data_IF_352446491822
#
_entry.id   IF_352446491822
#
_cell.length_a   1.000
_cell.length_b   1.000
_cell.length_c   1.000
_cell.angle_alpha   90.00
_cell.angle_beta   90.00
_cell.angle_gamma   90.00
#
_symmetry.space_group_name_H-M   'P 1'
#
loop_
_entity.id
_entity.type
_entity.pdbx_description
1 polymer ?
#
# COMPACT_ATOMS: atom_id res chain seq x y z
N UNK A 1 49.72 -29.27 -50.92
CA UNK A 1 48.81 -29.09 -49.65
C UNK A 1 49.05 -29.51 -48.73
N UNK A 2 48.93 -27.95 -47.48
CA UNK A 2 48.90 -28.66 -46.24
C UNK A 2 47.97 -27.65 -45.54
N UNK A 3 47.44 -27.66 -44.43
CA UNK A 3 45.72 -27.64 -43.24
C UNK A 3 46.56 -26.35 -43.57
N UNK A 4 45.05 -25.81 -42.98
CA UNK A 4 45.10 -24.56 -42.03
C UNK A 4 44.86 -24.58 -40.86
N UNK A 5 45.71 -23.40 -40.51
CA UNK A 5 45.26 -23.04 -39.09
C UNK A 5 44.53 -21.96 -38.93
N UNK A 6 43.44 -21.94 -37.69
CA UNK A 6 42.93 -20.84 -37.35
C UNK A 6 43.65 -20.17 -36.50
N UNK A 7 43.93 -19.03 -36.72
CA UNK A 7 44.66 -17.98 -35.52
C UNK A 7 42.95 -17.49 -34.76
N UNK A 8 42.72 -17.58 -33.40
CA UNK A 8 41.80 -16.92 -32.94
C UNK A 8 42.18 -15.14 -32.84
N UNK A 9 41.25 -14.10 -33.50
CA UNK A 9 41.40 -12.85 -33.43
C UNK A 9 40.93 -12.57 -32.38
N UNK A 10 41.71 -11.80 -31.27
CA UNK A 10 41.25 -10.92 -30.66
C UNK A 10 39.45 -10.33 -29.91
N UNK A 11 39.32 -10.38 -28.57
CA UNK A 11 38.66 -9.45 -28.14
C UNK A 11 38.81 -8.11 -27.93
N UNK A 12 38.95 -7.17 -28.49
CA UNK A 12 39.14 -5.88 -28.00
C UNK A 12 38.87 -5.21 -27.07
N UNK A 13 39.21 -4.90 -26.23
CA UNK A 13 39.08 -3.94 -24.86
C UNK A 13 37.95 -2.42 -25.92
N UNK A 14 36.97 -2.55 -26.08
CA UNK A 14 36.62 -1.04 -26.59
C UNK A 14 35.83 -0.30 -25.15
N UNK A 15 37.00 0.43 -24.99
CA UNK A 15 35.99 1.49 -24.15
C UNK A 15 35.33 2.87 -24.68
N UNK A 16 33.76 2.11 -24.63
CA UNK A 16 32.85 2.94 -25.15
C UNK A 16 32.51 4.20 -24.22
N UNK A 17 32.44 5.49 -24.26
CA UNK A 17 32.07 6.57 -23.89
C UNK A 17 30.94 6.70 -24.36
N UNK A 18 29.86 6.74 -23.73
CA UNK A 18 28.60 6.92 -24.13
C UNK A 18 28.13 7.48 -23.29
N UNK A 19 27.66 9.39 -23.40
CA UNK A 19 26.84 10.23 -23.24
C UNK A 19 25.98 9.79 -22.01
N UNK A 20 25.86 10.86 -20.70
CA UNK A 20 25.12 10.58 -19.90
C UNK A 20 23.79 11.59 -20.35
N UNK A 21 22.80 10.04 -21.08
CA UNK A 21 21.46 10.68 -20.97
C UNK A 21 20.83 9.93 -19.06
N UNK A 22 20.76 11.22 -18.22
CA UNK A 22 20.65 10.64 -17.06
C UNK A 22 19.21 10.26 -17.05
N UNK A 23 18.92 8.77 -16.68
CA UNK A 23 17.99 8.05 -17.12
C UNK A 23 17.20 8.33 -15.68
N UNK A 24 16.39 9.26 -15.61
CA UNK A 24 15.71 9.22 -14.88
C UNK A 24 14.33 8.22 -14.90
N UNK A 25 14.87 7.56 -13.71
CA UNK A 25 13.97 5.87 -13.10
C UNK A 25 12.92 6.77 -12.72
N UNK A 26 11.87 7.42 -13.53
CA UNK A 26 10.30 7.51 -13.07
C UNK A 26 9.90 6.14 -12.07
N UNK A 27 10.46 6.31 -10.63
CA UNK A 27 9.76 6.34 -9.59
C UNK A 27 8.55 5.64 -10.26
N UNK A 28 8.03 4.17 -10.26
CA UNK A 28 6.34 4.22 -10.49
C UNK A 28 5.24 4.74 -8.87
N UNK A 29 4.46 5.01 -9.29
CA UNK A 29 3.59 5.80 -8.33
C UNK A 29 3.27 4.79 -7.56
N UNK A 30 3.27 4.37 -5.88
CA UNK A 30 2.78 3.59 -5.10
C UNK A 30 1.52 3.97 -4.83
N UNK A 31 0.33 2.46 -5.08
CA UNK A 31 0.08 2.38 -3.91
C UNK A 31 0.20 0.26 -4.12
N UNK A 32 0.30 -0.54 -2.76
CA UNK A 32 -0.42 -0.39 -1.41
C UNK A 32 0.64 -0.31 -0.31
N UNK A 33 1.93 0.53 -0.71
CA UNK A 33 3.08 0.71 0.41
C UNK A 33 3.44 2.28 0.23
N UNK A 34 3.25 2.74 1.77
CA UNK A 34 3.78 4.25 1.72
C UNK A 34 5.32 3.71 1.53
N UNK A 35 6.41 4.79 0.77
CA UNK A 35 7.67 4.32 0.06
C UNK A 35 8.49 5.53 0.73
N UNK A 36 9.57 5.37 1.52
CA UNK A 36 10.61 6.72 2.04
C UNK A 36 11.22 7.10 0.21
N UNK A 37 10.52 8.12 -0.53
CA UNK A 37 11.61 8.31 -1.46
C UNK A 37 10.77 7.97 -2.73
N UNK A 38 9.68 9.41 -3.24
CA UNK A 38 9.35 9.40 -3.99
C UNK A 38 8.53 10.57 -3.96
N UNK A 39 8.83 11.92 -3.71
CA UNK A 39 8.03 12.99 -3.69
C UNK A 39 7.33 13.00 -5.58
N UNK A 40 6.33 12.39 -5.57
CA UNK A 40 4.96 12.79 -6.21
C UNK A 40 4.55 14.37 -6.20
N UNK A 41 4.85 15.27 -7.04
CA UNK A 41 4.45 16.28 -6.66
C UNK A 41 3.53 16.94 -5.83
N UNK A 42 3.14 17.67 -5.23
CA UNK A 42 2.31 18.34 -3.75
C UNK A 42 0.58 18.51 -4.58
N UNK A 43 -0.15 17.43 -4.18
CA UNK A 43 -1.64 17.73 -5.06
C UNK A 43 -2.57 18.15 -3.99
N UNK A 44 -3.95 17.52 -4.27
CA UNK A 44 -5.06 17.86 -3.61
C UNK A 44 -5.84 16.67 -2.93
N UNK A 45 -5.78 16.12 -2.23
CA UNK A 45 -6.87 15.00 -1.47
C UNK A 45 -8.50 14.93 -2.39
N UNK A 46 -8.74 14.06 -3.13
CA UNK A 46 -10.01 13.85 -3.47
C UNK A 46 -10.26 12.34 -2.51
N UNK A 47 -11.58 12.60 -1.27
CA UNK A 47 -11.72 11.31 -0.83
C UNK A 47 -13.78 11.07 -1.23
N UNK A 48 -13.68 9.59 -1.25
CA UNK A 48 -15.43 9.36 -1.71
C UNK A 48 -15.20 8.22 -0.97
N UNK A 49 -16.77 8.07 -0.38
CA UNK A 49 -17.32 6.93 0.11
C UNK A 49 -17.86 5.82 -0.84
N UNK A 50 -17.95 4.75 -0.41
CA UNK A 50 -18.75 3.80 -1.49
C UNK A 50 -19.97 3.54 -0.82
N UNK A 51 -20.59 4.07 0.46
CA UNK A 51 -21.84 4.23 1.33
C UNK A 51 -21.61 5.33 2.39
N UNK A 52 -21.82 4.65 3.37
CA UNK A 52 -22.56 6.22 4.12
C UNK A 52 -21.09 6.40 5.12
N UNK A 53 -20.64 8.04 4.68
CA UNK A 53 -19.69 8.62 5.50
C UNK A 53 -19.68 8.83 7.14
N UNK A 54 -19.91 7.49 8.03
CA UNK A 54 -20.46 8.20 9.48
C UNK A 54 -19.64 8.54 9.92
N UNK A 55 -18.36 8.40 9.74
CA UNK A 55 -16.82 8.62 10.77
C UNK A 55 -16.47 10.47 10.51
N UNK A 56 -16.54 10.61 8.98
CA UNK A 56 -16.49 11.96 8.36
C UNK A 56 -14.86 11.23 7.94
N UNK A 57 -14.76 9.84 7.22
CA UNK A 57 -13.43 9.54 6.94
C UNK A 57 -13.23 9.83 5.25
N UNK A 58 -14.66 10.24 4.85
CA UNK A 58 -14.37 10.68 3.30
C UNK A 58 -14.24 12.03 3.25
N UNK A 59 -14.55 13.04 4.46
CA UNK A 59 -14.84 14.22 4.43
C UNK A 59 -12.75 15.37 4.35
N UNK A 60 -13.13 15.65 3.23
CA UNK A 60 -11.26 15.94 3.44
C UNK A 60 -11.69 17.50 4.11
N UNK A 61 -10.62 17.66 4.70
CA UNK A 61 -10.19 19.12 5.68
C UNK A 61 -9.79 19.94 4.51
N UNK A 62 -10.33 21.20 4.88
CA UNK A 62 -9.42 22.19 4.01
C UNK A 62 -7.66 22.38 4.08
N UNK A 63 -7.27 21.76 5.01
CA UNK A 63 -5.93 21.40 5.14
C UNK A 63 -5.56 20.81 4.75
N UNK A 64 -5.95 20.01 3.84
CA UNK A 64 -5.75 18.49 3.03
C UNK A 64 -6.57 19.21 1.47
N UNK A 65 -6.46 20.19 1.07
CA UNK A 65 -6.86 20.31 -0.27
C UNK A 65 -5.40 21.13 -1.22
N UNK A 66 -4.18 20.87 -0.63
CA UNK A 66 -2.87 21.05 -1.40
C UNK A 66 -2.18 20.77 -0.30
N UNK A 67 -0.52 20.77 -1.42
CA UNK A 67 0.50 20.85 -0.27
C UNK A 67 0.41 19.19 0.30
N UNK A 68 -0.60 18.57 -0.57
CA UNK A 68 -0.20 17.15 0.42
C UNK A 68 0.84 15.93 -0.85
N UNK A 69 1.54 15.01 -0.25
CA UNK A 69 2.61 14.61 -0.75
C UNK A 69 2.22 13.01 -0.73
N UNK A 70 1.53 12.51 0.46
CA UNK A 70 1.01 11.27 0.52
C UNK A 70 -0.09 11.18 1.11
N UNK A 71 -0.67 10.02 1.37
CA UNK A 71 -2.18 9.37 1.29
C UNK A 71 -2.39 8.08 2.00
N UNK A 72 -2.84 7.86 3.01
CA UNK A 72 -3.07 6.51 4.19
C UNK A 72 -4.83 6.66 4.15
N UNK A 73 -5.52 5.56 3.75
CA UNK A 73 -6.63 4.97 4.47
C UNK A 73 -6.36 4.23 5.79
N UNK A 74 -7.13 4.39 7.15
CA UNK A 74 -7.64 3.06 7.85
C UNK A 74 -9.39 2.70 7.57
N UNK A 75 -9.80 2.20 8.65
CA UNK A 75 -10.91 1.53 8.70
C UNK A 75 -11.89 2.49 8.68
N UNK A 76 -11.90 3.58 9.73
CA UNK A 76 -12.55 4.98 10.18
C UNK A 76 -11.99 6.14 10.26
N UNK A 77 -10.57 6.39 9.68
CA UNK A 77 -9.99 7.33 9.38
C UNK A 77 -8.81 7.50 7.91
N UNK A 78 -8.77 8.83 7.93
CA UNK A 78 -7.69 8.84 6.73
C UNK A 78 -6.55 9.94 7.12
N UNK A 79 -5.47 9.94 6.36
CA UNK A 79 -4.49 10.29 6.98
C UNK A 79 -3.66 11.04 5.55
N UNK A 80 -2.81 11.90 5.55
CA UNK A 80 -2.24 12.93 4.71
C UNK A 80 -1.04 13.36 4.96
N UNK A 81 0.26 13.60 4.26
CA UNK A 81 1.13 14.25 4.61
C UNK A 81 1.55 15.37 3.75
N UNK A 82 1.18 16.63 4.54
CA UNK A 82 1.41 17.88 4.40
C UNK A 82 2.72 18.87 4.66
N UNK A 83 3.78 18.59 4.00
CA UNK A 83 5.05 19.45 4.14
C UNK A 83 6.13 18.58 5.70
N UNK A 84 5.73 17.50 5.37
CA UNK A 84 5.93 16.60 6.50
C UNK A 84 5.17 16.72 7.76
N UNK A 85 4.12 16.91 7.80
CA UNK A 85 3.51 17.17 8.92
C UNK A 85 2.81 16.26 8.83
N UNK A 86 1.84 15.16 9.65
CA UNK A 86 0.64 14.18 9.20
C UNK A 86 -0.87 15.49 9.85
N UNK A 87 -1.43 15.54 8.67
CA UNK A 87 -2.85 15.38 8.82
C UNK A 87 -3.76 14.17 8.96
N UNK A 88 -4.61 14.19 10.05
CA UNK A 88 -6.02 13.20 10.16
C UNK A 88 -6.85 13.52 10.33
N UNK A 89 -8.32 12.84 9.66
CA UNK A 89 -9.61 13.29 9.84
C UNK A 89 -10.20 11.72 9.92
N UNK A 90 -11.75 12.21 10.28
CA UNK A 90 -12.54 10.69 10.61
C UNK A 90 -12.25 10.97 12.04
N UNK A 91 -13.24 9.37 12.52
CA UNK A 91 -13.10 9.06 13.84
C UNK A 91 -12.10 8.00 14.14
N UNK A 92 -11.76 7.70 15.47
CA UNK A 92 -11.44 6.79 16.25
C UNK A 92 -12.63 6.08 17.10
N UNK A 93 -12.97 5.24 17.04
CA UNK A 93 -14.16 4.04 17.77
C UNK A 93 -13.57 3.53 19.15
N UNK A 94 -13.59 4.60 19.96
CA UNK A 94 -13.42 4.47 21.37
C UNK A 94 -14.30 3.33 21.96
N UNK A 95 -14.04 2.10 21.74
CA UNK A 95 -15.64 1.22 22.67
C UNK A 95 -15.40 0.76 24.03
N UNK A 96 -14.67 1.46 24.53
CA UNK A 96 -14.34 1.47 26.01
C UNK A 96 -14.21 2.39 26.93
N UNK A 97 -14.25 3.81 26.38
CA UNK A 97 -14.06 5.11 26.80
C UNK A 97 -15.41 5.44 27.41
N UNK A 98 -15.97 5.69 28.38
CA UNK A 98 -17.33 6.57 28.91
C UNK A 98 -17.35 8.05 28.11
N UNK A 99 -16.49 8.73 27.89
CA UNK A 99 -16.77 9.88 27.24
C UNK A 99 -16.25 10.14 25.65
N UNK A 100 -16.98 9.71 24.90
CA UNK A 100 -16.94 9.81 23.15
C UNK A 100 -17.10 11.54 23.16
N UNK A 101 -17.23 12.23 23.54
CA UNK A 101 -17.97 13.73 23.01
C UNK A 101 -16.41 14.41 22.65
N UNK A 102 -15.47 14.44 22.85
CA UNK A 102 -13.89 15.20 22.70
C UNK A 102 -13.52 14.40 21.44
N UNK A 103 -13.79 14.51 20.24
CA UNK A 103 -13.15 14.40 18.43
C UNK A 103 -11.95 14.49 18.47
N UNK A 104 -11.42 14.15 19.64
CA UNK A 104 -9.60 14.21 19.34
C UNK A 104 -9.11 13.42 17.93
N UNK A 105 -8.74 14.01 17.34
CA UNK A 105 -7.92 13.81 16.51
C UNK A 105 -6.29 13.73 16.65
N UNK A 106 -5.46 13.06 17.12
CA UNK A 106 -4.24 13.35 17.78
C UNK A 106 -3.64 12.56 16.96
N UNK A 107 -2.73 13.82 16.35
CA UNK A 107 -1.31 13.12 15.97
C UNK A 107 -0.14 13.61 16.97
N UNK A 108 0.78 12.91 17.05
CA UNK A 108 2.15 12.85 17.63
C UNK A 108 2.60 13.96 17.58
N UNK A 109 3.80 14.27 18.64
CA UNK A 109 4.71 16.04 18.25
C UNK A 109 5.02 15.09 17.18
N UNK A 110 5.74 14.43 17.50
CA UNK A 110 6.72 13.29 16.22
C UNK A 110 6.80 13.20 14.97
N UNK A 111 5.09 13.03 14.39
CA UNK A 111 4.38 13.32 13.46
C UNK A 111 4.05 14.51 12.75
N UNK A 112 4.85 15.91 13.80
CA UNK A 112 3.94 17.13 12.85
C UNK A 112 5.31 17.48 11.95
N UNK A 113 6.56 16.65 11.96
CA UNK A 113 7.66 17.25 10.39
C UNK A 113 8.22 15.97 10.18
N UNK A 114 8.82 16.14 9.30
CA UNK A 114 9.69 15.20 8.33
C UNK A 114 9.01 13.97 7.92
N UNK A 115 7.46 14.02 7.98
CA UNK A 115 6.93 12.63 7.55
C UNK A 115 6.95 12.49 6.05
N UNK A 116 7.24 11.05 5.81
CA UNK A 116 7.42 10.87 4.31
C UNK A 116 6.55 10.02 3.72
N UNK A 117 6.14 9.38 4.82
CA UNK A 117 4.75 8.32 4.36
C UNK A 117 4.09 7.75 5.81
N UNK A 118 2.70 7.27 5.40
CA UNK A 118 1.42 7.15 5.89
C UNK A 118 0.80 5.79 6.17
N UNK A 119 0.02 5.50 7.12
CA UNK A 119 -0.93 3.52 6.93
C UNK A 119 -1.65 4.24 7.82
N UNK A 120 -2.97 3.24 7.69
CA UNK A 120 -3.89 3.33 8.28
C UNK A 120 -3.88 1.60 8.91
N UNK A 121 -4.80 1.17 10.43
CA UNK A 121 -5.03 0.73 10.30
C UNK A 121 -6.33 0.49 10.69
N UNK A 122 -6.87 -0.59 11.70
CA UNK A 122 -9.07 -0.38 11.83
C UNK A 122 -8.92 0.77 12.17
N UNK A 123 -7.70 1.11 13.45
CA UNK A 123 -7.86 1.85 14.76
C UNK A 123 -6.47 2.00 15.51
N UNK A 124 -5.61 1.98 14.34
CA UNK A 124 -4.39 2.63 14.71
C UNK A 124 -4.03 3.74 13.46
N UNK A 125 -2.12 4.34 13.62
CA UNK A 125 -2.06 4.60 12.64
C UNK A 125 -0.49 4.39 12.66
N UNK A 126 0.10 4.56 11.06
CA UNK A 126 1.54 4.23 11.53
C UNK A 126 2.16 6.04 10.42
N UNK A 127 3.71 6.10 10.83
CA UNK A 127 4.15 7.06 10.25
C UNK A 127 5.25 6.67 9.84
N UNK A 128 6.36 7.10 8.54
CA UNK A 128 7.80 6.68 8.72
C UNK A 128 7.93 8.30 8.37
N UNK A 129 9.04 8.62 9.59
CA UNK A 129 9.80 9.77 9.46
C UNK A 129 11.43 9.25 9.63
N UNK A 130 12.31 9.63 8.61
CA UNK A 130 13.73 9.20 8.67
C UNK A 130 14.11 7.86 9.04
N UNK A 131 13.20 6.81 8.51
CA UNK A 131 13.26 5.44 8.69
C UNK A 131 13.08 5.01 9.88
N UNK A 132 12.19 5.97 10.79
CA UNK A 132 12.35 5.17 12.05
C UNK A 132 10.02 5.24 11.65
N UNK A 133 9.62 3.97 12.47
CA UNK A 133 8.44 3.90 12.53
C UNK A 133 8.25 4.89 13.71
N UNK A 134 6.59 5.54 13.06
CA UNK A 134 5.65 6.07 14.89
C UNK A 134 4.45 5.49 14.55
N UNK A 135 3.68 4.99 15.68
CA UNK A 135 2.72 4.50 16.01
C UNK A 135 1.78 4.93 16.59
N UNK A 136 0.46 5.37 16.58
CA UNK A 136 -0.49 6.00 17.82
C UNK A 136 -1.74 5.52 17.42
N UNK A 137 -2.71 5.35 18.19
CA UNK A 137 -4.26 5.17 18.15
C UNK A 137 -4.20 4.01 19.19
N UNK A 138 -5.24 2.99 18.71
CA UNK A 138 -5.38 1.65 19.68
C UNK A 138 -4.44 0.77 20.04
N UNK A 139 -3.58 0.45 21.02
CA UNK A 139 -2.87 -0.59 21.24
C UNK A 139 -3.27 -2.22 21.83
N UNK A 140 -4.79 -2.45 21.82
CA UNK A 140 -4.95 -3.40 22.29
C UNK A 140 -4.43 -5.06 22.05
N UNK A 141 -3.92 -5.01 20.70
CA UNK A 141 -3.13 -5.87 20.50
C UNK A 141 -1.94 -5.95 19.97
N UNK A 142 -1.23 -5.06 20.95
CA UNK A 142 0.38 -4.33 20.69
C UNK A 142 0.71 -3.95 19.42
N UNK A 143 -0.36 -3.30 18.67
CA UNK A 143 -0.53 -2.48 17.36
C UNK A 143 0.87 -1.33 17.37
N UNK A 144 1.08 -0.77 18.78
CA UNK A 144 2.09 0.40 19.10
C UNK A 144 3.20 0.41 19.64
N UNK A 145 3.64 -1.28 19.73
CA UNK A 145 4.75 -1.79 20.05
C UNK A 145 5.49 -1.93 18.81
N UNK A 146 6.20 -0.79 18.54
CA UNK A 146 6.99 -0.92 17.42
C UNK A 146 8.56 -1.47 17.70
N UNK A 147 8.69 -2.50 16.95
CA UNK A 147 10.01 -3.23 17.02
C UNK A 147 11.33 -2.61 17.19
N UNK A 148 12.02 -2.83 18.04
CA UNK A 148 13.55 -1.74 17.81
C UNK A 148 13.89 -2.07 16.64
N UNK A 149 13.83 -3.07 15.94
CA UNK A 149 14.49 -3.43 14.23
C UNK A 149 13.65 -2.08 13.26
N UNK A 150 12.30 -1.83 13.61
CA UNK A 150 11.75 -0.94 12.80
C UNK A 150 11.70 0.91 13.30
N UNK A 151 12.49 0.98 14.08
CA UNK A 151 12.88 2.11 14.82
C UNK A 151 13.65 3.18 13.45
N UNK A 152 14.82 2.45 12.78
CA UNK A 152 15.28 3.12 11.98
C UNK A 152 15.30 2.35 10.75
N UNK A 153 15.77 2.50 9.46
CA UNK A 153 16.02 2.18 7.68
C UNK A 153 15.06 1.73 7.47
N UNK A 154 13.91 1.36 8.13
CA UNK A 154 12.48 1.33 7.16
C UNK A 154 12.76 2.28 6.01
N UNK A 155 11.72 1.45 5.05
CA UNK A 155 12.17 2.05 3.24
C UNK A 155 10.35 2.20 3.67
N UNK A 156 9.56 0.91 3.92
CA UNK A 156 7.83 1.46 3.46
C UNK A 156 6.94 0.83 4.69
N UNK A 157 6.03 0.71 5.02
CA UNK A 157 4.96 0.83 6.01
C UNK A 157 3.63 0.11 5.42
N UNK A 158 3.25 -0.63 5.83
CA UNK A 158 1.22 -0.79 5.48
C UNK A 158 0.95 -1.24 7.28
N UNK A 159 -0.16 -1.21 7.02
CA UNK A 159 -1.62 -1.13 8.16
C UNK A 159 -2.51 -1.63 7.67
N UNK A 160 -3.39 -2.55 8.36
CA UNK A 160 -4.32 -3.20 8.60
C UNK A 160 -5.10 -4.20 9.68
N UNK A 161 -6.55 -3.46 10.17
CA UNK A 161 -7.00 -4.12 10.67
C UNK A 161 -5.90 -3.79 12.24
N UNK A 162 -5.67 -5.01 12.96
CA UNK A 162 -4.66 -4.35 14.16
C UNK A 162 -2.86 -4.68 13.86
N UNK A 163 -2.64 -4.73 13.06
CA UNK A 163 -1.90 -5.37 12.10
C UNK A 163 -0.60 -4.00 11.66
N UNK A 164 0.49 -4.24 11.81
CA UNK A 164 1.52 -3.46 11.05
C UNK A 164 2.52 -3.81 10.35
N UNK A 165 2.92 -3.80 9.71
CA UNK A 165 4.24 -4.10 8.90
C UNK A 165 5.09 -3.11 8.07
N UNK A 166 6.80 -3.53 8.82
CA UNK A 166 7.45 -2.20 8.02
C UNK A 166 8.43 -3.47 7.03
N UNK A 167 8.81 -2.42 5.98
CA UNK A 167 10.19 -3.01 4.90
C UNK A 167 11.25 -2.62 5.22
N UNK A 168 12.29 -3.13 5.57
CA UNK A 168 13.73 -2.72 6.01
C UNK A 168 14.58 -3.29 5.37
N UNK A 169 15.68 -3.17 4.34
CA UNK A 169 16.89 -3.65 3.63
C UNK A 169 16.00 -4.85 2.92
N UNK A 170 14.43 -5.45 2.73
CA UNK A 170 14.52 -6.58 1.96
C UNK A 170 13.66 -7.64 2.87
N UNK A 171 13.90 -7.10 4.35
CA UNK A 171 13.68 -8.12 5.53
C UNK A 171 11.55 -7.49 5.77
N UNK A 172 10.85 -8.24 6.02
CA UNK A 172 9.56 -7.75 6.51
C UNK A 172 9.94 -7.83 8.48
N UNK A 173 9.27 -6.87 8.65
CA UNK A 173 8.44 -6.84 9.94
C UNK A 173 7.51 -6.87 10.57
N UNK A 174 7.06 -7.42 10.96
CA UNK A 174 5.49 -7.63 11.46
C UNK A 174 4.79 -7.87 12.99
N UNK A 175 4.03 -6.82 13.58
CA UNK A 175 3.69 -6.38 14.79
C UNK A 175 2.35 -6.24 15.14
N UNK A 176 1.53 -6.00 15.91
CA UNK A 176 -0.12 -6.07 16.33
C UNK A 176 -0.74 -7.22 16.00
N UNK A 177 -1.55 -7.79 16.69
CA UNK A 177 -2.64 -8.55 16.15
C UNK A 177 -2.56 -9.83 17.34
N UNK A 178 -3.22 -10.35 17.27
CA UNK A 178 -3.48 -11.93 17.99
C UNK A 178 -2.49 -13.15 16.77
N UNK A 179 -1.37 -13.44 17.20
CA UNK A 179 -0.66 -14.28 16.35
C UNK A 179 -1.37 -16.10 15.97
N UNK A 180 -2.64 -15.90 16.67
CA UNK A 180 -2.81 -17.73 17.14
C UNK A 180 -3.21 -17.99 15.61
N UNK A 181 -3.26 -17.60 14.42
CA UNK A 181 -3.14 -18.10 12.87
C UNK A 181 -1.82 -17.95 12.11
N UNK A 182 -0.21 -17.45 12.54
CA UNK A 182 0.31 -17.24 12.57
C UNK A 182 0.55 -15.67 11.62
N UNK A 183 -0.32 -15.24 11.96
CA UNK A 183 -0.21 -14.49 10.64
C UNK A 183 0.65 -13.03 11.34
N UNK A 184 1.95 -12.78 12.03
CA UNK A 184 2.83 -12.40 12.68
C UNK A 184 4.19 -13.01 12.34
N UNK A 185 3.65 -14.65 11.74
CA UNK A 185 4.95 -15.82 11.22
C UNK A 185 5.34 -15.58 9.91
N UNK A 186 6.44 -14.37 9.65
CA UNK A 186 7.16 -14.00 8.26
C UNK A 186 7.64 -15.26 7.69
N UNK A 187 7.05 -16.22 6.99
CA UNK A 187 7.82 -17.24 6.27
C UNK A 187 9.08 -17.23 5.88
N UNK A 188 9.88 -18.32 6.07
CA UNK A 188 11.73 -18.24 5.70
C UNK A 188 11.37 -17.38 4.09
N UNK A 189 10.56 -18.09 3.38
CA UNK A 189 10.70 -16.88 2.59
C UNK A 189 10.27 -15.60 2.00
N UNK A 190 10.21 -15.13 2.47
CA UNK A 190 9.92 -14.12 3.06
C UNK A 190 10.80 -13.20 3.78
N UNK A 191 12.02 -13.44 4.26
CA UNK A 191 12.69 -12.86 5.53
C UNK A 191 13.34 -12.04 5.10
N UNK A 192 14.03 -11.88 3.41
CA UNK A 192 14.92 -11.28 2.75
C UNK A 192 14.83 -11.12 1.63
N UNK A 193 15.01 -10.29 0.70
CA UNK A 193 14.69 -9.76 -0.64
C UNK A 193 13.64 -9.23 -0.85
N UNK A 194 12.78 -9.16 -0.20
CA UNK A 194 11.21 -8.59 -0.29
C UNK A 194 11.72 -6.87 -0.74
N UNK A 195 10.46 -6.63 -1.75
CA UNK A 195 10.69 -5.24 -2.26
C UNK A 195 9.30 -4.95 -2.27
N UNK A 196 8.15 -5.84 -1.93
CA UNK A 196 6.66 -4.67 -1.89
C UNK A 196 6.07 -5.66 -0.52
N UNK A 197 5.56 -5.02 0.35
CA UNK A 197 5.07 -5.56 1.12
C UNK A 197 3.29 -5.45 1.17
N UNK A 198 1.75 -5.99 1.99
CA UNK A 198 0.58 -5.56 2.12
C UNK A 198 0.10 -5.88 3.36
N UNK A 199 -0.47 -5.44 4.11
CA UNK A 199 -0.87 -5.94 5.48
C UNK A 199 -3.06 -5.84 5.07
N UNK A 200 -3.29 -6.98 4.98
CA UNK A 200 -4.77 -7.10 4.97
C UNK A 200 -5.46 -7.82 5.96
N UNK A 201 -6.86 -7.96 6.21
CA UNK A 201 -7.58 -8.01 7.64
C UNK A 201 -7.28 -9.69 7.96
N UNK A 202 -6.85 -11.03 6.92
CA UNK A 202 -6.75 -11.93 7.13
C UNK A 202 -5.56 -12.69 7.04
N UNK A 203 -4.79 -11.69 6.08
CA UNK A 203 -3.93 -12.31 5.66
C UNK A 203 -2.66 -11.16 5.09
N UNK A 204 -1.23 -11.58 4.93
CA UNK A 204 -0.45 -10.71 4.47
C UNK A 204 0.39 -11.11 2.99
N UNK A 205 0.55 -9.92 1.92
CA UNK A 205 1.28 -10.07 1.10
C UNK A 205 2.56 -9.53 0.76
N UNK A 206 3.49 -9.89 0.06
CA UNK A 206 4.64 -9.52 -0.32
C UNK A 206 4.82 -9.73 -1.65
N UNK A 207 5.98 -8.93 -2.14
CA UNK A 207 6.71 -8.89 -3.62
C UNK A 207 8.03 -9.57 -3.01
N UNK A 208 9.08 -10.87 -3.43
CA UNK A 208 10.27 -11.12 -3.33
C UNK A 208 10.42 -11.45 -4.94
N UNK A 209 11.77 -11.02 -5.82
CA UNK A 209 11.90 -11.45 -6.51
C UNK A 209 10.75 -11.91 -8.17
N UNK A 210 9.66 -10.44 -7.42
CA UNK A 210 9.00 -10.62 -8.62
C UNK A 210 8.36 -11.93 -8.25
N UNK A 211 7.94 -12.45 -6.89
CA UNK A 211 7.34 -13.62 -7.14
C UNK A 211 6.34 -13.32 -5.72
N UNK A 212 5.01 -12.97 -5.63
CA UNK A 212 4.13 -12.97 -5.01
C UNK A 212 3.86 -14.03 -3.38
N UNK A 213 4.14 -13.89 -2.21
CA UNK A 213 3.78 -14.62 -1.67
C UNK A 213 2.76 -14.19 -0.10
N UNK A 214 2.17 -14.97 -0.12
CA UNK A 214 1.20 -14.63 0.82
C UNK A 214 0.97 -15.61 2.30
N UNK A 215 1.03 -15.26 3.55
CA UNK A 215 0.56 -15.90 4.87
C UNK A 215 -0.06 -15.55 5.76
N UNK A 216 -0.32 -16.17 7.14
CA UNK A 216 -1.14 -15.80 8.23
C UNK A 216 -2.66 -16.20 7.67
N UNK A 217 -3.34 -16.07 8.69
CA UNK A 217 -4.98 -16.47 8.90
C UNK A 217 -5.46 -17.18 8.27
N UNK A 218 -6.87 -17.95 8.55
CA UNK A 218 -7.59 -19.01 7.41
C UNK A 218 -7.48 -18.57 6.23
N UNK A 219 -7.81 -19.19 5.13
CA UNK A 219 -7.61 -19.14 3.56
C UNK A 219 -9.42 -19.57 3.02
N UNK A 220 -10.59 -19.02 3.80
CA UNK A 220 -12.01 -19.80 3.50
C UNK A 220 -12.20 -19.25 2.35
N UNK A 221 -11.56 -18.23 1.40
CA UNK A 221 -11.79 -17.37 0.18
C UNK A 221 -10.99 -18.08 -0.80
N UNK A 222 -9.45 -18.88 -0.25
CA UNK A 222 -8.36 -18.82 -1.21
C UNK A 222 -7.64 -17.54 -1.52
N UNK A 223 -7.68 -16.82 -0.62
CA UNK A 223 -6.45 -16.10 -0.51
C UNK A 223 -5.19 -15.88 -0.85
N UNK A 224 -5.09 -17.05 0.12
CA UNK A 224 -3.92 -17.41 0.16
C UNK A 224 -3.25 -18.28 -1.29
N UNK A 225 -4.17 -18.51 -1.71
CA UNK A 225 -3.44 -19.55 -3.01
C UNK A 225 -3.02 -18.60 -4.22
N UNK A 226 -2.14 -18.39 -4.03
CA UNK A 226 -1.25 -17.63 -5.53
C UNK A 226 -1.48 -18.35 -6.49
N UNK A 227 -2.31 -17.72 -7.44
CA UNK A 227 -1.92 -18.10 -9.29
C UNK A 227 -0.42 -18.17 -9.60
N UNK A 228 -0.59 -19.33 -10.37
CA UNK A 228 0.89 -19.38 -11.44
C UNK A 228 0.99 -17.59 -12.03
N UNK A 229 0.08 -17.30 -12.64
CA UNK A 229 0.51 -15.99 -12.92
C UNK A 229 0.97 -14.75 -12.23
N UNK A 230 0.83 -14.79 -10.80
CA UNK A 230 1.29 -14.03 -9.63
C UNK A 230 2.76 -15.00 -8.99
N UNK A 231 3.20 -15.91 -9.49
CA UNK A 231 4.25 -16.22 -9.00
C UNK A 231 5.71 -15.87 -9.81
N UNK A 232 5.62 -14.68 -10.70
CA UNK A 232 6.62 -14.03 -11.81
C UNK A 232 6.06 -12.55 -11.92
N UNK A 233 7.19 -11.89 -11.77
CA UNK A 233 7.22 -10.75 -12.71
C UNK A 233 6.18 -9.55 -11.78
N UNK A 234 5.77 -9.64 -10.93
CA UNK A 234 5.09 -9.04 -9.90
C UNK A 234 5.84 -7.42 -9.32
N UNK A 235 4.99 -6.54 -9.86
CA UNK A 235 6.26 -5.34 -8.89
C UNK A 235 5.38 -5.04 -8.02
N UNK A 236 3.94 -5.21 -7.49
CA UNK A 236 3.31 -4.74 -6.49
C UNK A 236 2.16 -5.66 -6.32
N UNK A 237 1.70 -5.66 -5.01
CA UNK A 237 0.56 -6.20 -4.05
C UNK A 237 -0.32 -5.19 -2.79
N UNK A 238 -1.50 -5.89 -2.92
CA UNK A 238 -2.44 -5.24 -1.94
C UNK A 238 -3.49 -6.56 -1.30
N UNK A 239 -3.29 -6.41 -0.10
CA UNK A 239 -4.12 -7.80 0.31
C UNK A 239 -5.43 -6.73 1.23
N UNK A 240 -6.27 -7.36 0.78
CA UNK A 240 -7.89 -7.16 1.20
C UNK A 240 -8.62 -7.51 2.50
N UNK A 241 -9.49 -7.82 2.79
CA UNK A 241 -10.18 -8.47 3.86
C UNK A 241 -10.41 -9.78 3.79
N UNK A 242 -10.47 -10.78 2.11
CA UNK A 242 -10.61 -11.80 2.30
C UNK A 242 -9.69 -11.96 0.56
N UNK A 243 -9.96 -11.19 -0.42
CA UNK A 243 -9.02 -11.12 -1.81
C UNK A 243 -7.59 -10.06 -1.49
N UNK A 244 -7.25 -10.38 -2.90
CA UNK A 244 -5.64 -10.26 -2.78
C UNK A 244 -5.95 -10.11 -4.16
N UNK A 245 -5.00 -8.65 -4.87
CA UNK A 245 -4.43 -7.97 -5.88
C UNK A 245 -3.04 -8.23 -6.03
N UNK A 246 -2.37 -8.52 -7.08
CA UNK A 246 -1.05 -7.92 -7.38
C UNK A 246 -0.86 -7.50 -9.36
N UNK A 247 -0.40 -6.39 -8.76
CA UNK A 247 0.22 -5.91 -10.36
C UNK A 247 1.76 -6.58 -11.23
N UNK A 248 1.35 -7.10 -12.22
CA UNK A 248 2.58 -8.08 -12.93
C UNK A 248 2.51 -6.84 -14.40
N UNK A 249 3.67 -6.05 -14.98
CA UNK A 249 3.35 -5.41 -15.92
C UNK A 249 2.24 -4.70 -16.76
N UNK A 250 1.88 -3.85 -15.47
CA UNK A 250 0.35 -2.99 -16.09
C UNK A 250 -0.60 -4.03 -15.78
N UNK A 251 -0.40 -5.10 -15.48
CA UNK A 251 -1.67 -5.87 -15.71
C UNK A 251 -2.29 -6.33 -14.45
N UNK A 252 -3.22 -6.61 -13.41
CA UNK A 252 -4.08 -6.74 -12.39
C UNK A 252 -4.85 -8.10 -12.44
N UNK A 253 -4.12 -9.01 -11.37
CA UNK A 253 -4.26 -9.88 -10.89
C UNK A 253 -5.17 -10.17 -10.30
N UNK A 254 -6.18 -10.75 -9.94
CA UNK A 254 -7.00 -10.79 -8.09
C UNK A 254 -7.56 -12.23 -7.89
N UNK A 255 -7.29 -12.34 -6.95
CA UNK A 255 -7.86 -13.64 -6.26
C UNK A 255 -8.18 -13.63 -4.80
N UNK A 256 -8.82 -14.96 -4.82
CA UNK A 256 -9.86 -14.68 -3.28
C UNK A 256 -10.99 -14.39 -3.22
N UNK A 257 -11.82 -13.88 -2.23
CA UNK A 257 -13.19 -13.41 -1.77
C UNK A 257 -13.87 -12.80 -3.54
N UNK A 258 -14.83 -13.27 -4.02
CA UNK A 258 -15.35 -12.39 -5.44
C UNK A 258 -16.78 -12.15 -5.19
N UNK A 259 -17.53 -12.31 -3.80
CA UNK A 259 -18.50 -11.77 -3.14
C UNK A 259 -18.52 -10.27 -4.13
N UNK A 260 -19.49 -9.83 -4.56
CA UNK A 260 -20.36 -8.53 -5.57
C UNK A 260 -18.76 -7.90 -6.13
N UNK A 261 -17.98 -9.15 -6.43
CA UNK A 261 -17.17 -9.11 -7.79
C UNK A 261 -15.43 -8.17 -7.14
N UNK A 262 -15.33 -8.93 -5.73
CA UNK A 262 -14.34 -8.07 -5.47
C UNK A 262 -12.70 -8.59 -6.01
N UNK A 263 -12.59 -9.94 -6.66
CA UNK A 263 -11.86 -10.42 -7.57
C UNK A 263 -12.18 -10.57 -9.11
N UNK A 264 -13.35 -9.60 -9.54
CA UNK A 264 -13.45 -9.66 -10.77
C UNK A 264 -12.84 -8.49 -11.70
N UNK A 265 -11.70 -8.57 -11.87
CA UNK A 265 -10.48 -7.45 -12.61
C UNK A 265 -11.82 -6.55 -13.90
N UNK A 266 -12.00 -5.48 -14.08
CA UNK A 266 -12.28 -4.64 -14.82
C UNK A 266 -11.42 -4.95 -16.28
N UNK A 267 -11.88 -5.32 -17.60
CA UNK A 267 -11.16 -4.84 -18.84
C UNK A 267 -10.27 -3.69 -19.07
N UNK A 268 -10.56 -3.02 -18.75
CA UNK A 268 -9.80 -1.66 -17.95
C UNK A 268 -8.37 -1.45 -17.92
N UNK A 269 -8.09 -2.30 -16.68
CA UNK A 269 -7.42 -2.92 -15.27
C UNK A 269 -6.13 -4.22 -16.03
N UNK A 270 -6.59 -4.47 -17.21
CA UNK A 270 -5.77 -5.31 -17.76
C UNK A 270 -4.27 -5.08 -18.52
N UNK A 271 -4.18 -4.13 -18.46
CA UNK A 271 -2.89 -3.57 -18.67
C UNK A 271 -2.86 -1.84 -18.42
N UNK A 272 -1.30 -1.41 -18.43
CA UNK A 272 -1.06 0.37 -18.46
C UNK A 272 -1.61 0.64 -16.80
N UNK A 273 -2.01 0.12 -15.89
CA UNK A 273 -1.96 0.17 -14.51
C UNK A 273 -0.85 0.20 -13.64
N UNK A 274 -0.45 1.25 -13.08
CA UNK A 274 0.50 1.81 -12.38
C UNK A 274 0.54 1.69 -11.22
N UNK A 275 -0.66 1.27 -10.55
CA UNK A 275 -0.96 1.20 -9.16
C UNK A 275 -1.93 0.64 -8.91
N UNK A 276 -2.11 0.23 -7.48
CA UNK A 276 -3.70 -0.56 -6.78
C UNK A 276 -3.41 -0.45 -5.62
N UNK A 277 -5.00 -0.29 -5.39
CA UNK A 277 -5.05 -0.41 -3.36
C UNK A 277 -5.88 -1.56 -3.32
N UNK A 278 -6.47 -1.70 -2.50
CA UNK A 278 -7.25 -3.04 -2.40
C UNK A 278 -7.34 -2.55 -0.48
N UNK A 279 -8.80 -2.97 0.25
CA UNK A 279 -9.08 -2.76 1.53
C UNK A 279 -10.16 -3.79 2.29
N UNK A 280 -11.17 -3.14 3.07
CA UNK A 280 -12.36 -4.59 2.79
C UNK A 280 -13.33 -4.59 2.22
N UNK A 281 -13.86 -3.93 1.25
CA UNK A 281 -14.88 -4.10 0.16
C UNK A 281 -14.57 -3.78 -1.35
N UNK A 282 -13.39 -3.04 -1.38
CA UNK A 282 -13.48 -2.99 -2.91
C UNK A 282 -11.77 -2.79 -3.59
N UNK A 283 -11.28 -3.09 -4.59
CA UNK A 283 -10.04 -2.40 -4.81
C UNK A 283 -10.36 -1.51 -5.89
N UNK A 284 -9.23 -0.59 -6.14
CA UNK A 284 -8.36 0.14 -6.86
C UNK A 284 -7.33 0.13 -8.25
N UNK A 285 -7.00 0.61 -8.83
CA UNK A 285 -5.74 0.09 -10.10
C UNK A 285 -6.23 1.85 -10.30
N UNK A 286 -4.90 2.71 -10.39
CA UNK A 286 -4.62 3.78 -11.01
C UNK A 286 -4.14 3.28 -12.91
N UNK A 287 -4.58 4.21 -13.80
CA UNK A 287 -4.17 3.89 -14.96
C UNK A 287 -4.41 5.44 -15.87
N UNK A 288 -2.81 5.95 -15.77
CA UNK A 288 -2.95 7.28 -16.68
C UNK A 288 -3.65 8.67 -16.14
N UNK A 289 -3.44 8.52 -14.50
CA UNK A 289 -4.05 9.50 -13.66
C UNK A 289 -5.57 9.23 -13.66
N UNK A 290 -6.27 8.41 -13.88
CA UNK A 290 -7.21 7.76 -13.75
C UNK A 290 -7.57 6.70 -12.71
N UNK A 291 -8.46 6.53 -11.96
CA UNK A 291 -8.79 5.75 -10.89
C UNK A 291 -9.67 4.48 -11.61
N UNK A 292 -9.62 3.50 -11.58
CA UNK A 292 -10.65 2.18 -12.08
C UNK A 292 -10.53 1.68 -10.68
N UNK A 293 -12.20 1.50 -10.19
CA UNK A 293 -12.55 0.91 -8.86
C UNK A 293 -13.13 -0.44 -9.19
N UNK A 294 -13.72 -1.36 -8.72
CA UNK A 294 -13.95 -2.66 -8.39
C UNK A 294 -14.46 -3.46 -7.20
N UNK A 295 -15.45 -4.32 -7.06
CA UNK A 295 -15.94 -4.64 -5.70
C UNK A 295 -16.96 -3.98 -5.18
N UNK A 296 -17.27 -3.90 -4.00
CA UNK A 296 -17.61 -3.38 -3.07
C UNK A 296 -18.83 -4.12 -1.78
N UNK A 297 -19.68 -3.05 -1.48
CA UNK A 297 -20.31 -3.33 -0.48
C UNK A 297 -21.79 -3.21 -1.06
N UNK A 298 -22.53 -4.33 -1.27
CA UNK A 298 -24.14 -4.17 -1.73
C UNK A 298 -24.80 -3.63 -0.59
N UNK A 299 -25.60 -2.45 -1.22
CA UNK A 299 -26.34 -2.63 -2.89
C UNK A 299 -25.09 -1.69 -3.30
N UNK A 300 -24.40 -1.03 -3.12
CA UNK A 300 -23.46 0.22 -3.56
C UNK A 300 -22.39 -0.42 -4.36
N UNK A 301 -22.05 -0.34 -5.52
CA UNK A 301 -21.52 -0.13 -6.86
C UNK A 301 -19.81 0.78 -6.50
N UNK A 302 -18.94 0.11 -6.84
CA UNK A 302 -18.06 1.08 -6.44
C UNK A 302 -18.38 2.69 -7.34
N UNK A 303 -18.22 3.52 -6.92
CA UNK A 303 -18.33 4.46 -7.73
C UNK A 303 -16.94 5.42 -7.88
N UNK A 304 -16.41 5.85 -9.20
CA UNK A 304 -15.65 6.74 -8.77
C UNK A 304 -15.65 8.53 -9.19
N UNK A 305 -15.75 9.24 -8.17
CA UNK A 305 -15.75 10.70 -9.12
C UNK A 305 -15.21 11.36 -10.21
N UNK A 306 -16.23 12.22 -10.88
CA UNK A 306 -15.54 13.04 -11.82
C UNK A 306 -14.25 13.47 -11.37
N UNK A 307 -13.99 13.98 -10.24
CA UNK A 307 -12.34 14.59 -9.79
C UNK A 307 -11.27 13.79 -9.84
N UNK A 308 -11.69 12.15 -10.09
CA UNK A 308 -10.40 10.89 -9.90
C UNK A 308 -10.64 10.68 -11.21
N UNK A 309 -10.78 10.52 -12.32
CA UNK A 309 -10.94 10.29 -13.50
C UNK A 309 -9.79 10.96 -14.82
N UNK A 310 -9.16 11.73 -14.16
CA UNK A 310 -7.88 12.31 -14.27
C UNK A 310 -7.10 12.81 -13.35
N UNK A 311 -5.53 13.41 -13.98
CA UNK A 311 -4.73 13.97 -13.23
C UNK A 311 -4.40 13.03 -11.74
N UNK A 312 -4.86 12.06 -11.35
CA UNK A 312 -4.29 11.12 -10.24
C UNK A 312 -2.98 10.42 -9.99
N UNK A 313 -1.96 11.07 -9.20
CA UNK A 313 -1.18 10.65 -9.16
C UNK A 313 -0.89 9.44 -7.84
N UNK A 314 -1.63 9.37 -7.03
CA UNK A 314 -1.62 8.39 -6.07
C UNK A 314 -2.99 7.63 -5.72
N UNK A 315 -3.46 6.66 -5.43
CA UNK A 315 -4.95 5.97 -4.62
C UNK A 315 -4.17 5.48 -3.17
N UNK A 316 -5.18 5.84 -2.56
CA UNK A 316 -5.48 4.79 -1.17
C UNK A 316 -6.53 3.76 -0.66
N UNK A 317 -7.09 2.58 -0.33
CA UNK A 317 -8.55 2.27 0.13
C UNK A 317 -8.41 2.26 1.42
N UNK A 318 -9.39 3.01 2.03
CA UNK A 318 -9.63 2.40 3.57
C UNK A 318 -11.19 1.44 3.32
N UNK A 319 -11.39 0.93 4.27
CA UNK A 319 -12.50 0.04 4.65
C UNK A 319 -13.37 0.30 3.50
N UNK A 320 -14.00 1.68 3.37
CA UNK A 320 -15.59 1.37 3.17
C UNK A 320 -15.03 2.98 2.27
N UNK A 321 -13.89 3.49 2.66
CA UNK A 321 -14.02 4.85 1.19
C UNK A 321 -12.28 4.93 0.83
N UNK A 322 -12.24 5.18 -0.41
CA UNK A 322 -10.89 5.49 -1.16
C UNK A 322 -10.62 7.08 -0.99
N UNK A 323 -9.21 7.25 -1.46
CA UNK A 323 -8.83 8.48 -1.36
C UNK A 323 -7.96 8.66 -2.85
N UNK A 324 -7.72 9.72 -3.70
CA UNK A 324 -6.85 9.93 -4.03
C UNK A 324 -6.07 11.10 -4.13
N UNK A 325 -4.78 10.92 -4.33
CA UNK A 325 -3.97 12.44 -4.37
C UNK A 325 -4.21 12.94 -6.34
N UNK A 326 -4.09 14.34 -6.10
CA UNK A 326 -4.17 15.06 -7.42
C UNK A 326 -3.35 16.24 -7.95
#
# INVERSE_FOLDING_TARGET
>A
MPIAWHPRTGLSLRLAATAGAGLLITLGAAPAQATAGGAAGTGTVVAWASGENNWGEATVPAEAQSGVSAIGGGDYHSLAVKNGKVLMWGTWICWQVTDCTTNKIYVPVEAQSGVTAVAGGHDHSLALKGGKVIAWGSNAKGQLNVPVEAQSGVTAIDANGDRSLALKNGKVITWGGTNLDGILDVPLEARSGVTAISAGHSHNLVVRNGRTIAWGGDNYFGEKNVPTDATTGVSDVAAGFGQSVALKGGKVLAWGDNRNGRSTVPAEAQSGVSAIATAQFHSLALKNGKVIAWGGSFPSSPYVPAAATSGVTAISAGANHSLALK
#
